data_IF_731250224184
#
_entry.id   IF_731250224184
#
_cell.length_a   1.000
_cell.length_b   1.000
_cell.length_c   1.000
_cell.angle_alpha   90.00
_cell.angle_beta   90.00
_cell.angle_gamma   90.00
#
_symmetry.space_group_name_H-M   'P 1'
#
loop_
_entity.id
_entity.type
_entity.pdbx_description
1 polymer ?
#
# COMPACT_ATOMS: atom_id res chain seq x y z
N UNK A 1 -0.09 -6.02 -8.99
CA UNK A 1 -0.57 -4.91 -9.24
C UNK A 1 -0.23 -4.00 -7.99
N UNK A 2 0.15 -2.70 -8.14
CA UNK A 2 0.08 -1.80 -6.63
C UNK A 2 -1.49 -1.83 -6.09
N UNK A 3 -2.53 -1.32 -7.41
CA UNK A 3 -3.83 -1.54 -6.51
C UNK A 3 -3.86 -2.85 -5.81
N UNK A 4 -4.18 -3.88 -6.94
CA UNK A 4 -4.15 -5.54 -5.97
C UNK A 4 -3.37 -5.44 -4.80
N UNK A 5 -2.18 -4.70 -4.05
CA UNK A 5 -1.07 -4.50 -3.23
C UNK A 5 -2.00 -4.12 -2.35
N UNK A 6 -2.19 -2.93 -2.19
CA UNK A 6 -3.16 -2.03 -1.40
C UNK A 6 -4.72 -2.14 -1.44
N UNK A 7 -5.11 -3.47 -2.46
CA UNK A 7 -6.90 -3.91 -1.95
C UNK A 7 -7.50 -2.83 -2.48
N UNK A 8 -7.33 -1.89 -3.04
CA UNK A 8 -8.42 -0.63 -3.62
C UNK A 8 -8.44 -0.65 -5.39
N UNK A 9 -9.48 -0.15 -5.82
CA UNK A 9 -9.77 -0.43 -7.47
C UNK A 9 -8.79 0.70 -7.81
N UNK A 10 -8.80 0.91 -9.22
CA UNK A 10 -7.70 1.90 -10.10
C UNK A 10 -8.48 3.05 -9.69
N UNK A 11 -9.96 3.39 -9.79
CA UNK A 11 -10.50 4.30 -9.35
C UNK A 11 -10.61 5.01 -8.02
N UNK A 12 -9.39 4.25 -7.44
CA UNK A 12 -9.97 4.81 -5.94
C UNK A 12 -9.08 6.14 -5.94
N UNK A 13 -9.56 7.16 -4.54
CA UNK A 13 -9.01 8.49 -4.61
C UNK A 13 -8.09 8.21 -3.55
N UNK A 14 -7.38 9.53 -3.74
CA UNK A 14 -5.88 9.29 -2.86
C UNK A 14 -6.12 9.15 -1.52
N UNK A 15 -7.53 9.41 -1.08
CA UNK A 15 -7.96 8.81 0.34
C UNK A 15 -7.95 7.81 1.01
N UNK A 16 -8.54 6.93 -0.24
CA UNK A 16 -9.01 5.47 -0.06
C UNK A 16 -7.28 4.73 0.09
N UNK A 17 -6.60 5.66 -1.55
CA UNK A 17 -5.05 4.73 -1.01
C UNK A 17 -4.57 4.84 0.00
N UNK A 18 -4.69 5.76 0.93
CA UNK A 18 -4.04 6.22 2.13
C UNK A 18 -4.80 5.64 3.34
N UNK A 19 -6.39 5.50 3.31
CA UNK A 19 -6.76 4.48 4.11
C UNK A 19 -6.06 3.05 3.92
N UNK A 20 -6.60 2.68 3.07
CA UNK A 20 -6.15 1.11 2.51
C UNK A 20 -4.28 0.66 3.42
N UNK A 21 -3.49 1.96 2.75
CA UNK A 21 -2.05 1.82 3.40
C UNK A 21 -1.99 1.75 4.63
N UNK A 22 -2.61 2.43 5.47
CA UNK A 22 -2.43 2.80 6.73
C UNK A 22 -3.13 1.58 7.65
N UNK A 23 -4.11 1.06 7.35
CA UNK A 23 -4.50 -0.04 7.65
C UNK A 23 -3.86 -1.40 7.67
N UNK A 24 -3.13 -1.56 6.28
CA UNK A 24 -2.80 -2.88 6.01
C UNK A 24 -1.13 -2.91 6.70
N UNK A 25 -0.54 -1.51 6.65
CA UNK A 25 0.56 -0.86 7.64
C UNK A 25 0.43 -1.56 9.06
N UNK A 26 -0.55 -1.08 9.46
CA UNK A 26 -1.02 -1.58 10.96
C UNK A 26 -0.92 -2.89 11.41
N UNK A 27 -1.30 -4.01 10.30
CA UNK A 27 -1.72 -5.42 10.36
C UNK A 27 -0.59 -6.15 9.69
N UNK A 28 0.56 -5.62 9.12
CA UNK A 28 1.87 -6.30 8.56
C UNK A 28 2.89 -5.83 9.48
N UNK A 29 3.14 -4.72 10.41
CA UNK A 29 4.06 -3.94 11.06
C UNK A 29 4.65 -4.56 11.56
N UNK A 30 6.72 -4.50 11.29
CA UNK A 30 6.97 -5.81 12.06
C UNK A 30 7.13 -6.03 13.14
N UNK A 31 7.31 -4.50 13.86
CA UNK A 31 7.03 -4.71 15.60
C UNK A 31 5.66 -5.26 15.68
N UNK A 32 4.95 -5.20 15.42
CA UNK A 32 3.38 -5.81 15.75
C UNK A 32 2.60 -7.31 15.44
N UNK A 33 3.42 -7.45 14.07
CA UNK A 33 3.16 -8.84 13.59
C UNK A 33 4.40 -9.70 13.71
N UNK A 34 4.33 -10.45 14.48
CA UNK A 34 5.29 -11.44 14.31
C UNK A 34 5.06 -12.31 13.51
N UNK A 35 4.45 -12.48 12.53
CA UNK A 35 4.05 -13.35 11.06
C UNK A 35 5.67 -13.61 10.87
N UNK A 36 5.93 -15.30 10.16
CA UNK A 36 7.12 -14.59 9.20
C UNK A 36 6.40 -14.24 7.56
N UNK A 37 7.08 -13.33 7.19
CA UNK A 37 6.54 -12.40 6.03
C UNK A 37 6.37 -11.62 6.23
N UNK A 38 6.08 -10.61 7.49
CA UNK A 38 5.62 -9.03 7.92
C UNK A 38 6.53 -8.35 7.06
N UNK A 39 7.85 -8.45 7.43
CA UNK A 39 8.78 -7.21 6.36
C UNK A 39 8.78 -7.18 5.06
N UNK A 40 8.40 -8.15 3.88
CA UNK A 40 8.26 -8.34 3.36
C UNK A 40 6.65 -8.16 2.52
N UNK A 41 6.14 -8.13 3.39
CA UNK A 41 4.43 -7.85 2.65
C UNK A 41 4.61 -5.91 3.37
N UNK A 42 5.04 -5.76 4.27
CA UNK A 42 5.07 -4.33 4.35
C UNK A 42 6.15 -3.77 3.63
N UNK A 43 7.09 -3.73 3.21
CA UNK A 43 8.03 -3.55 1.93
C UNK A 43 7.24 -3.60 0.62
N UNK A 44 6.20 -4.67 -0.02
CA UNK A 44 5.25 -4.62 -0.83
C UNK A 44 4.26 -3.41 -0.61
N UNK A 45 3.44 -3.04 0.29
CA UNK A 45 2.66 -1.98 0.74
C UNK A 45 3.13 -0.85 0.46
N UNK A 46 4.29 -0.19 1.10
CA UNK A 46 5.57 0.75 1.16
C UNK A 46 5.55 0.93 -0.43
N UNK A 47 5.99 -0.11 -1.34
CA UNK A 47 6.11 0.45 -2.41
C UNK A 47 4.75 1.19 -3.59
N UNK A 48 3.91 0.14 -3.21
CA UNK A 48 2.43 0.64 -3.56
C UNK A 48 2.11 1.38 -2.93
N UNK A 49 1.80 1.88 -1.97
CA UNK A 49 1.84 3.65 -1.81
C UNK A 49 2.60 4.48 -1.81
N UNK A 50 4.15 4.72 -2.46
CA UNK A 50 4.85 5.33 -3.33
C UNK A 50 4.76 5.92 -4.15
N UNK A 51 3.88 4.77 -5.11
CA UNK A 51 3.65 5.10 -6.33
C UNK A 51 2.15 5.37 -6.32
N UNK A 52 1.28 4.64 -5.56
CA UNK A 52 -0.35 5.66 -5.51
C UNK A 52 -0.66 6.37 -4.92
N UNK A 53 0.21 6.94 -4.23
CA UNK A 53 -0.43 7.98 -2.86
C UNK A 53 0.25 9.33 -3.56
N UNK A 54 1.08 8.95 -4.96
CA UNK A 54 1.60 10.25 -4.85
C UNK A 54 1.04 10.58 -6.91
N UNK A 55 0.00 11.93 -6.57
CA UNK A 55 -0.63 11.78 -7.70
C UNK A 55 0.36 12.10 -9.19
N UNK A 56 1.23 12.77 -8.83
CA UNK A 56 2.01 13.13 -9.96
C UNK A 56 2.68 11.25 -10.75
N UNK A 57 3.25 10.40 -9.73
CA UNK A 57 3.71 9.10 -9.98
C UNK A 57 2.62 8.08 -10.11
N UNK A 58 1.48 8.40 -9.81
CA UNK A 58 0.35 7.51 -9.74
C UNK A 58 0.21 7.68 -11.57
N UNK A 59 -0.30 8.87 -11.83
CA UNK A 59 -0.39 9.76 -13.24
C UNK A 59 0.51 8.62 -14.69
N UNK A 60 1.96 8.23 -13.88
CA UNK A 60 3.23 7.73 -14.92
C UNK A 60 3.09 6.59 -15.09
N UNK A 61 2.27 5.60 -13.78
CA UNK A 61 2.02 4.44 -13.54
C UNK A 61 0.39 3.92 -14.35
N UNK A 62 -0.13 4.45 -13.90
CA UNK A 62 -1.51 4.38 -15.17
C UNK A 62 -1.30 4.48 -16.30
#
# INVERSE_FOLDING_TARGET
>A
NHYDVLGVEVAAGDRDVKVAYRDLALLVHPDKCGADGAAEAFQKINEANEVLGDSAKRATYD
#
